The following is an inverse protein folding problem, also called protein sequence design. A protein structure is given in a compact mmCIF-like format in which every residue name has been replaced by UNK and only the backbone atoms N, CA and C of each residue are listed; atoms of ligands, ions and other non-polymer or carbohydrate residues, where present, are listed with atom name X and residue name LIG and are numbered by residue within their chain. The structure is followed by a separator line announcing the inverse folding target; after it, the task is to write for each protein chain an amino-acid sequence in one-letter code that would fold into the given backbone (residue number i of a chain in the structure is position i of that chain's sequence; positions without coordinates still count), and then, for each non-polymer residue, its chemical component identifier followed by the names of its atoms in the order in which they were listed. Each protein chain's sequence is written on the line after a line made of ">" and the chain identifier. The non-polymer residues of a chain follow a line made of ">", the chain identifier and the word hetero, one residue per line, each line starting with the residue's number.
data_IF_077182498387
#
_entry.id   IF_077182498387
#
_cell.length_a   1.000
_cell.length_b   1.000
_cell.length_c   1.000
_cell.angle_alpha   90.00
_cell.angle_beta   90.00
_cell.angle_gamma   90.00
#
_symmetry.space_group_name_H-M   'P 1'
#
loop_
_entity.id
_entity.type
_entity.pdbx_description
1 polymer ?
#
# COMPACT_ATOMS: atom_id res chain seq x y z
N UNK A 1 12.54 9.56 20.71
CA UNK A 1 12.45 8.37 20.34
C UNK A 1 12.68 7.62 19.66
N UNK A 2 14.11 6.70 19.50
CA UNK A 2 14.35 6.07 18.27
C UNK A 2 13.01 5.19 17.45
N UNK A 3 13.12 5.00 16.53
CA UNK A 3 11.41 4.51 15.69
C UNK A 3 12.29 2.52 15.65
N UNK A 4 11.53 1.83 16.02
CA UNK A 4 11.78 0.43 16.09
C UNK A 4 10.93 0.13 14.97
N UNK A 5 11.48 -0.92 13.61
CA UNK A 5 10.34 -1.51 12.74
C UNK A 5 10.23 -2.38 13.07
N UNK A 6 9.00 -2.77 13.32
CA UNK A 6 8.27 -3.86 13.65
C UNK A 6 7.74 -5.19 12.86
N UNK A 7 7.99 -4.27 11.28
CA UNK A 7 7.98 -5.22 10.50
C UNK A 7 9.38 -6.25 9.85
N UNK A 8 9.44 -7.22 9.19
CA UNK A 8 10.43 -7.90 8.63
C UNK A 8 11.00 -7.59 7.56
N UNK A 9 12.68 -7.70 7.07
CA UNK A 9 12.85 -6.86 5.83
C UNK A 9 11.70 -7.56 4.16
N UNK A 10 11.49 -8.43 4.34
CA UNK A 10 10.23 -9.41 3.82
C UNK A 10 8.91 -9.38 4.00
N UNK A 11 8.22 -8.50 4.90
CA UNK A 11 7.04 -8.03 4.88
C UNK A 11 6.41 -7.74 3.69
N UNK A 12 5.25 -8.22 3.33
CA UNK A 12 4.49 -7.63 1.95
C UNK A 12 3.38 -6.42 2.70
N UNK A 13 2.99 -6.70 4.19
CA UNK A 13 2.88 -5.31 4.84
C UNK A 13 0.93 -6.25 4.50
N UNK A 14 -0.18 -4.93 4.59
CA UNK A 14 -1.43 -4.95 4.09
C UNK A 14 -2.04 -4.73 3.01
N UNK A 15 -3.08 -5.03 2.30
CA UNK A 15 -3.71 -4.58 1.22
C UNK A 15 -4.12 -2.81 1.79
N UNK A 16 -4.20 -1.70 0.72
CA UNK A 16 -4.29 -0.44 1.25
C UNK A 16 -5.84 -0.06 1.37
N UNK A 17 -6.48 -1.55 0.68
CA UNK A 17 -7.99 -1.24 0.68
C UNK A 17 -9.10 -2.08 1.15
N UNK A 18 -8.46 -3.24 1.69
CA UNK A 18 -9.03 -4.00 1.88
C UNK A 18 -8.49 -4.67 3.20
N UNK A 19 -7.38 -4.10 3.72
CA UNK A 19 -6.41 -4.41 4.73
C UNK A 19 -6.41 -5.99 4.49
N UNK A 20 -6.48 -6.86 3.86
CA UNK A 20 -6.08 -8.14 3.54
C UNK A 20 -4.38 -8.11 3.97
N UNK A 21 -3.95 -9.17 4.77
CA UNK A 21 -2.69 -9.73 4.87
C UNK A 21 -2.08 -9.99 3.80
N UNK A 22 -0.61 -9.42 3.21
CA UNK A 22 -0.44 -10.17 1.76
C UNK A 22 0.55 -10.70 2.09
N UNK A 23 0.99 -11.29 3.39
CA UNK A 23 1.58 -12.80 3.69
C UNK A 23 1.27 -13.97 3.68
N UNK A 24 -0.23 -13.79 4.04
CA UNK A 24 -1.34 -15.27 3.67
C UNK A 24 -1.15 -15.49 2.32
N UNK A 25 -1.60 -14.40 1.33
CA UNK A 25 -1.94 -14.62 0.20
C UNK A 25 -2.27 -13.19 -0.54
N UNK A 26 -1.93 -13.32 -2.09
CA UNK A 26 -2.87 -11.93 -2.50
C UNK A 26 -4.44 -11.54 -2.14
N UNK A 27 -4.69 -10.67 -2.32
CA UNK A 27 -5.94 -10.21 -2.45
C UNK A 27 -6.86 -9.79 -3.91
N UNK A 28 -8.05 -9.88 -4.11
CA UNK A 28 -8.82 -9.77 -4.91
C UNK A 28 -9.09 -8.05 -5.50
N UNK A 29 -8.37 -7.37 -5.08
CA UNK A 29 -8.80 -5.71 -5.21
C UNK A 29 -8.35 -5.36 -6.48
N UNK A 30 -9.22 -5.13 -7.39
CA UNK A 30 -9.17 -4.46 -8.31
C UNK A 30 -8.05 -3.42 -8.59
N UNK A 31 -7.38 -3.00 -9.55
CA UNK A 31 -6.31 -1.98 -9.64
C UNK A 31 -6.88 -0.61 -9.25
N UNK A 32 -6.29 0.28 -8.95
CA UNK A 32 -6.61 1.99 -8.37
C UNK A 32 -6.60 2.48 -9.15
N UNK A 33 -8.13 3.28 -9.44
CA UNK A 33 -8.47 4.40 -10.03
C UNK A 33 -6.95 5.29 -9.04
N UNK A 34 -6.58 6.14 -9.49
CA UNK A 34 -5.61 7.00 -9.30
C UNK A 34 -6.59 8.05 -8.51
N UNK A 35 -5.98 8.25 -6.91
CA UNK A 35 -7.33 9.22 -6.43
C UNK A 35 -7.43 10.66 -6.87
N UNK A 36 -8.55 11.27 -6.92
CA UNK A 36 -8.65 12.22 -7.73
C UNK A 36 -8.01 13.58 -7.18
N UNK A 37 -7.99 13.43 -5.55
CA UNK A 37 -7.04 14.41 -5.39
C UNK A 37 -5.73 14.49 -5.83
N UNK A 38 -5.03 13.55 -5.87
CA UNK A 38 -3.67 13.30 -6.45
C UNK A 38 -3.75 13.50 -8.04
N UNK A 39 -4.86 13.69 -8.99
CA UNK A 39 -4.26 13.68 -10.02
C UNK A 39 -3.69 14.68 -10.73
N UNK A 40 -3.72 15.83 -10.02
CA UNK A 40 -2.82 16.75 -10.44
C UNK A 40 -1.18 16.38 -10.26
N UNK A 41 -0.72 15.64 -9.32
CA UNK A 41 0.58 15.32 -9.73
C UNK A 41 1.38 14.33 -10.46
N UNK A 42 0.04 14.21 -11.51
CA UNK A 42 0.63 13.28 -12.83
C UNK A 42 1.24 14.60 -13.68
N UNK A 43 1.37 15.48 -13.34
CA UNK A 43 1.83 17.06 -14.21
C UNK A 43 3.49 17.35 -13.98
N UNK A 44 3.76 16.62 -12.54
CA UNK A 44 5.16 16.79 -12.13
C UNK A 44 5.64 15.97 -12.63
N UNK A 45 7.41 16.67 -13.44
CA UNK A 45 8.08 15.66 -14.00
C UNK A 45 9.29 15.50 -13.01
#
# INVERSE_FOLDING_TARGET
>A
LPMHPVCQLDCLGFCDRCGQNLNEGPCDCKESMVDPRLEILKKLK
#
